data_IF_491562300208
#
_entry.id   IF_491562300208
#
_cell.length_a   1.000
_cell.length_b   1.000
_cell.length_c   1.000
_cell.angle_alpha   90.00
_cell.angle_beta   90.00
_cell.angle_gamma   90.00
#
_symmetry.space_group_name_H-M   'P 1'
#
loop_
_entity.id
_entity.type
_entity.pdbx_description
1 polymer ?
#
# COMPACT_ATOMS: atom_id res chain seq x y z
N UNK A 1 -12.83 -3.30 -11.59
CA UNK A 1 -12.80 -2.64 -10.29
C UNK A 1 -12.15 -1.63 -10.53
N UNK A 2 -11.53 -0.74 -10.52
CA UNK A 2 -11.09 0.68 -10.79
C UNK A 2 -12.18 1.51 -10.98
N UNK A 3 -12.92 1.60 -11.46
CA UNK A 3 -14.08 2.56 -11.80
C UNK A 3 -14.90 2.61 -10.44
N UNK A 4 -15.25 1.28 -9.98
CA UNK A 4 -16.15 0.89 -8.89
C UNK A 4 -15.05 1.69 -7.53
N UNK A 5 -13.69 1.28 -7.07
CA UNK A 5 -13.69 2.22 -6.10
C UNK A 5 -13.25 3.46 -6.29
N UNK A 6 -13.00 4.46 -7.10
CA UNK A 6 -12.60 5.69 -7.26
C UNK A 6 -13.43 6.62 -6.84
N UNK A 7 -15.05 6.13 -6.60
CA UNK A 7 -15.70 7.11 -5.66
C UNK A 7 -15.92 6.50 -4.45
N UNK A 8 -15.03 5.09 -3.96
CA UNK A 8 -15.91 4.73 -2.70
C UNK A 8 -15.27 5.75 -1.82
N UNK A 9 -16.05 5.52 -0.23
CA UNK A 9 -15.50 6.66 0.73
C UNK A 9 -15.00 5.13 2.09
N UNK A 10 -15.20 4.00 1.52
CA UNK A 10 -14.33 3.11 2.54
C UNK A 10 -14.88 1.70 1.97
N UNK A 11 -13.14 0.80 2.05
CA UNK A 11 -13.00 -0.66 1.26
C UNK A 11 -13.55 -1.47 2.62
N UNK A 12 -14.56 -2.65 2.73
CA UNK A 12 -14.30 -3.57 3.40
C UNK A 12 -13.90 -4.76 2.59
N UNK A 13 -13.00 -5.99 2.96
CA UNK A 13 -12.68 -6.85 3.00
C UNK A 13 -11.97 -7.35 3.07
N UNK A 14 -11.75 -9.20 2.30
CA UNK A 14 -10.59 -9.84 3.01
C UNK A 14 -9.66 -9.74 1.92
N UNK A 15 -10.04 -9.76 0.86
CA UNK A 15 -9.01 -9.16 -0.66
C UNK A 15 -7.80 -8.99 0.00
N UNK A 16 -6.56 -9.11 -0.28
CA UNK A 16 -5.17 -8.40 -0.21
C UNK A 16 -4.81 -7.34 -1.68
N UNK A 17 -5.17 -8.29 -2.72
CA UNK A 17 -5.12 -7.31 -3.92
C UNK A 17 -6.17 -6.23 -3.74
N UNK A 18 -7.21 -6.21 -3.29
CA UNK A 18 -7.92 -4.97 -3.49
C UNK A 18 -7.93 -3.81 -2.37
N UNK A 19 -7.23 -4.90 -1.42
CA UNK A 19 -6.71 -3.79 -0.34
C UNK A 19 -5.72 -3.18 -0.71
N UNK A 20 -4.50 -3.76 -1.65
CA UNK A 20 -3.56 -2.79 -1.78
C UNK A 20 -3.77 -1.87 -2.83
N UNK A 21 -5.01 -1.95 -3.81
CA UNK A 21 -5.10 -0.95 -4.58
C UNK A 21 -6.08 -0.20 -4.12
N UNK A 22 -6.57 -0.19 -3.25
CA UNK A 22 -7.62 1.19 -2.88
C UNK A 22 -7.13 1.85 -1.79
N UNK A 23 -5.90 0.73 -1.41
CA UNK A 23 -4.90 2.25 -0.12
C UNK A 23 -4.20 3.01 -1.29
N UNK A 24 -3.36 2.58 -2.54
CA UNK A 24 -2.69 3.21 -3.40
C UNK A 24 -3.24 4.36 -3.82
N UNK A 25 -5.13 4.45 -3.57
CA UNK A 25 -6.32 5.33 -4.43
C UNK A 25 -6.38 5.96 -3.31
N UNK A 26 -5.70 5.97 -2.11
CA UNK A 26 -6.32 6.93 -0.63
C UNK A 26 -7.65 6.49 -0.39
N UNK A 27 -8.15 5.71 -0.44
CA UNK A 27 -9.27 5.03 -0.07
C UNK A 27 -8.76 4.66 0.98
N UNK A 28 -10.08 4.34 2.65
CA UNK A 28 -9.54 3.62 3.69
C UNK A 28 -10.23 2.24 3.75
N UNK A 29 -9.40 1.30 3.99
CA UNK A 29 -9.34 0.23 3.98
C UNK A 29 -9.67 -0.73 5.51
N UNK A 30 -10.93 -1.33 5.27
CA UNK A 30 -10.67 -2.29 7.02
C UNK A 30 -10.29 -3.68 5.97
N UNK A 31 -9.39 -4.54 6.49
CA UNK A 31 -9.36 -5.66 5.91
C UNK A 31 -10.07 -6.62 7.08
N UNK A 32 -10.80 -7.76 6.88
CA UNK A 32 -11.07 -8.65 7.87
C UNK A 32 -11.05 -10.32 7.09
N UNK A 33 -9.22 -10.71 7.44
CA UNK A 33 -9.61 -11.92 7.04
C UNK A 33 -8.81 -13.18 8.24
N UNK A 34 -9.50 -14.41 8.19
CA UNK A 34 -9.11 -15.08 9.39
C UNK A 34 -7.76 -15.34 9.72
N UNK A 35 -6.84 -15.66 8.20
CA UNK A 35 -5.83 -16.37 8.23
C UNK A 35 -4.69 -15.18 8.54
N UNK A 36 -4.89 -13.85 9.16
CA UNK A 36 -3.87 -12.61 9.62
C UNK A 36 -2.54 -13.46 10.55
N UNK A 37 -2.81 -14.31 10.95
CA UNK A 37 -2.26 -14.56 12.15
C UNK A 37 -0.84 -15.58 12.21
N UNK A 38 0.04 -15.87 10.38
CA UNK A 38 0.86 -16.89 10.66
C UNK A 38 2.09 -15.76 10.22
N UNK A 39 1.62 -14.95 8.89
CA UNK A 39 2.72 -14.31 8.96
C UNK A 39 1.81 -12.68 7.97
N UNK A 40 2.21 -11.53 8.48
CA UNK A 40 1.54 -10.02 7.85
C UNK A 40 2.82 -10.02 6.92
N UNK A 41 2.00 -10.13 5.46
CA UNK A 41 3.01 -10.07 4.37
C UNK A 41 3.41 -8.21 4.48
N UNK A 42 4.63 -8.11 4.22
CA UNK A 42 5.30 -7.23 4.34
C UNK A 42 4.34 -5.99 3.63
N UNK A 43 4.02 -5.73 2.70
CA UNK A 43 3.27 -5.06 2.26
C UNK A 43 2.26 -4.60 3.05
N UNK A 44 1.22 -5.52 3.66
CA UNK A 44 0.18 -4.95 4.51
C UNK A 44 0.89 -4.10 6.04
N UNK A 45 1.94 -4.71 6.57
CA UNK A 45 2.79 -4.26 7.87
C UNK A 45 3.04 -2.65 7.47
N UNK A 46 3.81 -2.82 5.77
CA UNK A 46 4.07 -1.54 6.16
C UNK A 46 2.63 -0.27 5.51
N UNK A 47 2.14 -0.56 4.79
CA UNK A 47 0.62 -0.11 4.25
C UNK A 47 -0.51 0.05 6.27
N UNK A 48 -0.33 -0.89 6.94
CA UNK A 48 -0.76 -0.48 8.22
C UNK A 48 0.16 0.32 8.69
N UNK A 49 1.32 0.17 9.49
CA UNK A 49 1.75 0.87 10.68
C UNK A 49 2.80 2.08 10.29
N UNK A 50 3.38 1.86 8.62
CA UNK A 50 4.22 3.15 8.47
C UNK A 50 2.71 4.12 7.62
N UNK A 51 2.13 4.21 6.85
CA UNK A 51 1.10 4.59 5.88
C UNK A 51 -0.12 4.94 6.48
N UNK A 52 -0.64 4.14 7.36
CA UNK A 52 -1.60 4.30 8.42
C UNK A 52 -3.15 4.30 7.34
N UNK A 53 -2.60 3.47 6.26
CA UNK A 53 -4.12 3.55 4.86
C UNK A 53 -4.77 2.44 5.09
N UNK A 54 -4.52 1.16 5.74
CA UNK A 54 -5.41 0.34 5.88
C UNK A 54 -5.25 -0.42 7.68
N UNK A 55 -6.06 -1.07 7.89
CA UNK A 55 -6.77 -1.73 9.29
C UNK A 55 -6.85 -2.66 8.72
N UNK A 56 -5.94 -4.23 10.00
CA UNK A 56 -6.14 -5.59 9.26
C UNK A 56 -6.64 -6.08 10.62
N UNK A 57 -7.84 -6.96 10.40
CA UNK A 57 -8.27 -7.63 11.96
C UNK A 57 -8.70 -9.14 11.00
N UNK A 58 -8.50 -10.09 12.44
CA UNK A 58 -8.84 -11.13 12.06
C UNK A 58 -10.66 -11.12 12.44
N UNK A 59 -10.91 -10.54 13.61
CA UNK A 59 -12.21 -10.63 13.94
C UNK A 59 -13.20 -9.70 12.94
N UNK A 60 -14.19 -10.07 12.81
CA UNK A 60 -15.32 -9.50 11.82
C UNK A 60 -15.95 -8.87 12.53
N UNK A 61 -16.17 -8.81 13.83
CA UNK A 61 -16.82 -7.80 14.98
C UNK A 61 -15.72 -6.32 14.93
N UNK A 62 -14.41 -6.72 15.27
CA UNK A 62 -13.70 -5.23 15.37
C UNK A 62 -13.59 -4.68 13.99
N UNK A 63 -12.95 -5.84 12.94
CA UNK A 63 -13.50 -5.14 11.92
C UNK A 63 -15.06 -3.78 11.44
N UNK A 64 -15.57 -4.90 11.70
CA UNK A 64 -17.23 -3.80 11.60
C UNK A 64 -17.36 -2.38 12.18
N UNK A 65 -16.73 -2.73 13.80
CA UNK A 65 -16.36 -1.45 14.68
C UNK A 65 -15.91 -0.28 14.01
N UNK A 66 -14.07 -0.62 13.43
CA UNK A 66 -13.31 0.01 13.07
C UNK A 66 -14.15 0.79 11.44
N UNK A 67 -14.64 0.58 11.03
CA UNK A 67 -15.47 0.60 9.55
C UNK A 67 -16.40 1.20 9.54
N UNK A 68 -17.06 1.52 10.89
CA UNK A 68 -18.09 2.46 11.75
C UNK A 68 -17.75 3.52 11.84
N UNK A 69 -16.32 3.37 12.99
CA UNK A 69 -15.62 4.52 13.47
C UNK A 69 -14.55 5.28 12.02
N UNK A 70 -14.60 4.68 11.03
CA UNK A 70 -14.20 5.39 9.41
C UNK A 70 -15.27 5.81 8.94
N UNK A 71 -16.34 5.64 8.98
CA UNK A 71 -17.20 6.21 8.23
C UNK A 71 -17.56 7.63 9.07
N UNK A 72 -17.53 7.48 10.10
CA UNK A 72 -17.74 8.80 11.32
C UNK A 72 -17.23 9.96 11.13
N UNK A 73 -16.19 9.92 10.48
CA UNK A 73 -14.99 10.37 10.76
C UNK A 73 -15.07 11.83 9.52
N UNK A 74 -15.56 13.19 10.04
CA UNK A 74 -15.37 14.06 9.04
C UNK A 74 -14.26 14.26 7.92
N UNK A 75 -14.60 14.60 6.62
CA UNK A 75 -13.53 14.94 5.63
C UNK A 75 -12.35 13.77 5.55
N UNK A 76 -12.30 12.35 5.98
CA UNK A 76 -11.80 11.24 5.89
C UNK A 76 -10.46 11.47 4.73
N UNK A 77 -11.26 11.55 4.01
CA UNK A 77 -10.92 11.83 2.53
C UNK A 77 -9.96 12.79 2.39
N UNK A 78 -9.54 13.95 3.35
CA UNK A 78 -8.50 14.56 3.10
C UNK A 78 -7.32 14.47 4.14
N UNK A 79 -7.90 13.48 4.77
CA UNK A 79 -6.62 13.08 5.78
C UNK A 79 -5.88 11.65 4.89
N UNK A 80 -7.04 10.96 4.24
CA UNK A 80 -6.33 9.63 3.44
C UNK A 80 -5.76 10.35 2.43
N UNK A 81 -6.08 11.16 1.69
CA UNK A 81 -4.89 11.79 0.51
C UNK A 81 -3.99 12.68 1.41
N UNK A 82 -3.70 12.91 2.18
CA UNK A 82 -2.61 13.04 2.73
C UNK A 82 -0.89 11.93 2.88
N UNK A 83 -1.80 10.91 3.33
CA UNK A 83 -1.46 9.73 3.81
C UNK A 83 -1.08 8.72 2.48
N UNK A 84 -2.07 9.08 1.26
CA UNK A 84 -1.46 8.40 0.28
C UNK A 84 -0.22 9.53 -0.71
N UNK A 85 0.03 11.09 -0.70
CA UNK A 85 0.79 11.57 -0.68
C UNK A 85 2.02 11.16 0.03
N UNK A 86 2.27 11.16 0.74
CA UNK A 86 2.98 10.09 1.89
C UNK A 86 3.64 9.31 1.09
N UNK A 87 3.04 7.99 1.05
CA UNK A 87 3.49 6.85 0.60
C UNK A 87 3.89 6.75 -0.89
N UNK A 88 3.35 8.09 -1.72
CA UNK A 88 3.76 7.61 -3.20
C UNK A 88 4.98 8.59 -3.50
N UNK A 89 5.42 9.49 -2.33
CA UNK A 89 6.59 10.49 -2.68
C UNK A 89 7.44 9.70 -1.51
N UNK A 90 7.49 8.71 -0.69
CA UNK A 90 8.37 7.51 -0.24
C UNK A 90 8.66 6.44 -1.31
N UNK A 91 8.17 6.29 -2.16
CA UNK A 91 8.50 5.50 -3.50
C UNK A 91 8.89 5.56 -4.67
N UNK A 92 9.61 5.01 -5.32
CA UNK A 92 10.45 4.95 -6.60
C UNK A 92 8.79 5.57 -7.42
N UNK A 93 8.67 6.54 -8.62
CA UNK A 93 7.94 6.26 -9.47
C UNK A 93 8.48 5.58 -10.85
N UNK A 94 7.33 4.24 -10.92
CA UNK A 94 7.97 3.32 -11.52
C UNK A 94 7.75 3.44 -12.70
N UNK A 95 6.33 4.98 -13.40
CA UNK A 95 6.28 5.52 -14.67
C UNK A 95 7.94 6.21 -15.32
N UNK A 96 8.23 6.97 -14.28
CA UNK A 96 9.77 7.84 -14.39
C UNK A 96 10.73 7.19 -14.53
N UNK A 97 10.46 5.45 -14.42
CA UNK A 97 11.97 4.49 -14.18
C UNK A 97 11.63 3.96 -15.39
N UNK A 98 10.26 3.35 -15.90
CA UNK A 98 10.24 2.90 -16.89
C UNK A 98 10.60 3.52 -18.61
N UNK A 99 10.36 5.04 -18.51
CA UNK A 99 10.58 5.77 -19.34
C UNK A 99 12.26 5.83 -19.69
N UNK A 100 12.07 6.29 -18.74
CA UNK A 100 14.21 5.99 -18.43
C UNK A 100 14.91 4.93 -18.93
N UNK A 101 14.66 3.89 -18.32
CA UNK A 101 15.03 2.60 -18.87
C UNK A 101 15.02 2.13 -19.92
N UNK A 102 13.76 2.62 -20.70
CA UNK A 102 13.46 2.50 -22.19
C UNK A 102 14.25 2.73 -23.23
N UNK A 103 14.46 4.72 -22.54
CA UNK A 103 15.22 5.75 -23.54
C UNK A 103 16.48 5.85 -23.14
N UNK A 104 16.80 4.65 -22.19
CA UNK A 104 18.44 4.27 -22.28
C UNK A 104 19.00 3.22 -22.54
N UNK A 105 17.55 2.58 -23.43
CA UNK A 105 18.54 0.86 -23.79
C UNK A 105 19.34 0.82 -24.67
N UNK A 106 20.66 0.10 -24.77
CA UNK A 106 20.52 -0.85 -23.62
C UNK A 106 21.30 -0.50 -22.50
N UNK A 107 22.12 0.77 -22.34
CA UNK A 107 23.22 1.05 -21.34
C UNK A 107 22.16 1.20 -19.81
N UNK A 108 20.96 1.33 -19.77
CA UNK A 108 19.97 1.32 -18.72
C UNK A 108 20.36 -0.61 -18.01
N UNK A 109 20.33 -1.22 -18.76
CA UNK A 109 20.47 -2.64 -17.96
C UNK A 109 21.34 -2.95 -17.21
N UNK A 110 22.64 -2.46 -17.44
CA UNK A 110 23.81 -2.39 -16.06
C UNK A 110 23.54 -1.25 -15.29
N UNK A 111 23.10 -0.13 -15.42
CA UNK A 111 23.03 0.58 -14.14
C UNK A 111 21.82 0.32 -13.36
N UNK A 112 20.61 -0.37 -13.84
CA UNK A 112 19.72 -0.65 -13.09
C UNK A 112 20.16 -2.16 -12.44
N UNK A 113 20.77 -3.26 -12.74
CA UNK A 113 21.42 -4.37 -12.47
C UNK A 113 22.52 -3.89 -10.73
N UNK A 114 23.23 -2.59 -11.34
CA UNK A 114 24.02 -1.98 -10.26
C UNK A 114 23.47 -1.83 -9.17
N UNK A 115 22.35 -1.29 -9.47
CA UNK A 115 21.23 -0.39 -8.55
C UNK A 115 20.84 -1.51 -7.59
N UNK A 116 19.57 -2.80 -8.48
CA UNK A 116 19.23 -3.70 -7.72
C UNK A 116 20.16 -4.70 -7.01
N UNK A 117 21.45 -4.76 -7.23
CA UNK A 117 22.29 -5.15 -6.48
C UNK A 117 22.60 -5.05 -4.87
N UNK A 118 22.68 -3.21 -5.13
CA UNK A 118 22.95 -2.42 -3.61
C UNK A 118 21.69 -2.41 -2.50
N UNK A 119 20.64 -2.42 -3.22
CA UNK A 119 19.11 -2.32 -2.59
C UNK A 119 18.92 -3.94 -2.10
N UNK A 120 19.58 -4.89 -2.69
CA UNK A 120 19.23 -6.19 -1.63
C UNK A 120 20.28 -6.47 -0.48
N UNK A 121 21.95 -6.02 -0.80
CA UNK A 121 22.63 -5.89 0.09
C UNK A 121 22.25 -4.96 1.22
N UNK A 122 21.65 -3.86 1.12
CA UNK A 122 20.74 -2.73 1.93
C UNK A 122 20.00 -3.48 3.13
N UNK A 123 19.17 -4.34 2.12
CA UNK A 123 17.92 -4.69 3.15
C UNK A 123 18.50 -6.24 3.91
N UNK A 124 20.01 -6.68 3.47
CA UNK A 124 20.42 -7.69 4.68
C UNK A 124 21.00 -7.24 5.73
N UNK A 125 20.94 -5.94 6.20
CA UNK A 125 21.29 -5.37 7.48
C UNK A 125 20.53 -5.06 8.54
N UNK A 126 19.40 -5.06 7.75
CA UNK A 126 17.87 -4.85 9.13
C UNK A 126 17.83 -6.24 9.40
N UNK A 127 18.00 -6.91 10.52
CA UNK A 127 17.53 -7.55 11.56
C UNK A 127 15.89 -7.90 11.53
N UNK A 128 15.14 -8.51 11.27
CA UNK A 128 13.91 -8.83 11.68
C UNK A 128 13.17 -9.03 13.37
#
# INVERSE_FOLDING_TARGET
MHSFLSNANLLVTDSGSMTTEAAVMGIPVVRCDSFIGHQKLGIFKELEYKYGLIFNYQDSIQALKKAIELIQIPDIKIEWEQKRKYLLQDKIDVTLFMVWFVENYPRSIDMASSFIASCFESQKGGEF
#
